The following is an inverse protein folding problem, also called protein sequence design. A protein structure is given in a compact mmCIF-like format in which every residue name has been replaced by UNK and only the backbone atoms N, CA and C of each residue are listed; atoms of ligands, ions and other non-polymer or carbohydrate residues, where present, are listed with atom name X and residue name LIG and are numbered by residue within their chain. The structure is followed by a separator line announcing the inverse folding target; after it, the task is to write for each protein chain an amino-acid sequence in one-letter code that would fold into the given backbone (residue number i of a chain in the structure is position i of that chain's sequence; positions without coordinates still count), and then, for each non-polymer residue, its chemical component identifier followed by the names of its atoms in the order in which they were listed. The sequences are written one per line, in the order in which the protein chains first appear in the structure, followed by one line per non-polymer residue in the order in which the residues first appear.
data_IF_955901700096
#
_entry.id   IF_955901700096
#
_cell.length_a   1.000
_cell.length_b   1.000
_cell.length_c   1.000
_cell.angle_alpha   90.00
_cell.angle_beta   90.00
_cell.angle_gamma   90.00
#
_symmetry.space_group_name_H-M   'P 1'
#
loop_
_entity.id
_entity.type
_entity.pdbx_description
1 polymer ?
#
# COMPACT_ATOMS: atom_id res chain seq x y z
N UNK A 1 -17.54 -18.95 32.87
CA UNK A 1 -16.48 -19.25 31.07
C UNK A 1 -17.40 -17.93 30.54
N UNK A 2 -16.96 -16.54 30.48
CA UNK A 2 -16.96 -16.12 29.63
C UNK A 2 -17.96 -16.01 28.03
N UNK A 3 -18.82 -15.54 28.01
CA UNK A 3 -20.06 -15.28 27.25
C UNK A 3 -19.61 -15.14 25.51
N UNK A 4 -19.89 -16.70 24.66
CA UNK A 4 -19.00 -16.46 23.47
C UNK A 4 -19.53 -15.08 23.14
N UNK A 5 -18.48 -14.33 22.67
CA UNK A 5 -18.60 -13.14 22.60
C UNK A 5 -18.84 -13.27 20.52
N UNK A 6 -19.32 -12.96 19.87
CA UNK A 6 -19.57 -12.95 18.35
C UNK A 6 -18.77 -11.61 17.98
N UNK A 7 -18.05 -12.02 16.76
CA UNK A 7 -17.30 -10.64 15.83
C UNK A 7 -18.18 -10.74 14.32
N UNK A 8 -18.60 -10.01 14.21
CA UNK A 8 -19.19 -9.62 12.65
C UNK A 8 -17.92 -10.01 11.16
N UNK A 9 -17.80 -10.62 10.47
CA UNK A 9 -16.66 -10.45 9.65
C UNK A 9 -17.26 -10.28 7.95
N UNK A 10 -16.75 -9.78 7.45
CA UNK A 10 -18.64 -9.35 6.20
C UNK A 10 -17.40 -9.15 5.07
N UNK A 11 -15.57 -9.28 4.76
CA UNK A 11 -15.15 -9.47 3.64
C UNK A 11 -14.63 -10.69 3.87
N UNK A 12 -14.59 -11.37 2.54
CA UNK A 12 -13.54 -12.34 2.16
C UNK A 12 -12.19 -12.45 3.11
N UNK A 13 -11.49 -13.61 3.93
CA UNK A 13 -10.59 -13.66 4.63
C UNK A 13 -9.95 -15.27 3.99
N UNK A 14 -9.01 -15.06 4.99
CA UNK A 14 -8.33 -17.01 5.06
C UNK A 14 -9.23 -17.45 5.99
N UNK A 15 -9.43 -18.64 5.19
CA UNK A 15 -9.84 -19.67 6.33
C UNK A 15 -9.32 -19.60 7.86
N UNK A 16 -7.97 -19.64 7.80
CA UNK A 16 -7.34 -19.69 9.71
C UNK A 16 -8.48 -18.77 9.94
N UNK A 17 -9.31 -17.58 9.83
CA UNK A 17 -9.55 -16.28 10.74
C UNK A 17 -10.99 -17.25 12.09
N UNK A 18 -11.39 -18.20 11.60
CA UNK A 18 -12.32 -19.16 12.30
C UNK A 18 -11.35 -19.53 13.27
N UNK A 19 -10.24 -20.25 13.31
CA UNK A 19 -9.47 -21.17 14.06
C UNK A 19 -8.73 -20.16 15.44
N UNK A 20 -8.02 -18.73 14.55
CA UNK A 20 -7.26 -18.02 14.92
C UNK A 20 -8.21 -17.02 15.98
N UNK A 21 -9.68 -16.56 16.13
CA UNK A 21 -10.31 -15.63 16.82
C UNK A 21 -10.64 -16.73 17.76
N UNK A 22 -11.09 -17.70 17.25
CA UNK A 22 -11.67 -19.09 18.57
C UNK A 22 -10.51 -19.05 19.17
N UNK A 23 -9.26 -19.15 19.06
CA UNK A 23 -8.36 -19.18 19.70
C UNK A 23 -8.07 -18.18 21.20
N UNK A 24 -8.32 -16.95 21.26
CA UNK A 24 -8.78 -15.69 21.39
C UNK A 24 -9.94 -15.61 22.46
N UNK A 25 -10.87 -16.55 22.24
CA UNK A 25 -12.45 -16.58 22.95
C UNK A 25 -13.44 -15.68 22.31
N UNK A 26 -13.14 -15.52 20.80
CA UNK A 26 -14.05 -15.09 20.05
C UNK A 26 -14.48 -15.87 18.92
N UNK A 27 -16.06 -15.66 18.33
CA UNK A 27 -17.23 -16.61 18.01
C UNK A 27 -17.06 -15.96 16.47
N UNK A 28 -16.14 -16.06 14.77
CA UNK A 28 -16.91 -15.59 13.54
C UNK A 28 -18.01 -15.88 13.03
N UNK A 29 -18.87 -14.59 13.33
CA UNK A 29 -20.32 -15.02 12.17
C UNK A 29 -19.61 -14.39 10.63
N UNK A 30 -18.94 -15.18 9.62
CA UNK A 30 -18.30 -15.18 8.75
C UNK A 30 -19.46 -14.84 7.65
N UNK A 31 -20.13 -13.72 6.82
CA UNK A 31 -20.90 -13.37 6.12
C UNK A 31 -20.07 -12.52 5.15
N UNK A 32 -19.36 -12.89 4.01
CA UNK A 32 -18.61 -12.09 2.70
C UNK A 32 -19.51 -11.83 1.60
N UNK A 33 -21.11 -12.11 1.62
CA UNK A 33 -21.92 -11.58 0.70
C UNK A 33 -22.66 -10.85 1.43
N UNK A 34 -22.85 -9.94 2.34
CA UNK A 34 -23.72 -9.38 3.19
C UNK A 34 -23.78 -7.98 2.81
N UNK A 35 -25.06 -7.59 2.26
CA UNK A 35 -25.23 -6.32 1.84
C UNK A 35 -24.89 -5.34 3.05
N UNK A 36 -24.88 -4.19 2.84
CA UNK A 36 -24.70 -3.61 3.74
C UNK A 36 -25.98 -2.92 4.61
N UNK A 37 -27.43 -2.82 4.20
CA UNK A 37 -29.00 -3.14 4.74
C UNK A 37 -28.49 -4.06 6.08
N UNK A 38 -28.51 -5.38 5.70
CA UNK A 38 -28.23 -6.58 6.25
C UNK A 38 -27.46 -5.95 7.64
N UNK A 39 -26.05 -5.81 7.02
CA UNK A 39 -24.72 -5.68 8.26
C UNK A 39 -25.51 -4.88 8.75
N UNK A 40 -26.03 -3.71 8.76
CA UNK A 40 -26.43 -2.32 9.42
C UNK A 40 -27.66 -3.28 10.59
N UNK A 41 -28.79 -3.92 10.11
CA UNK A 41 -29.64 -4.60 11.39
C UNK A 41 -29.25 -5.24 12.01
N UNK A 42 -27.91 -6.53 11.80
CA UNK A 42 -27.32 -7.25 12.69
C UNK A 42 -26.48 -7.27 13.27
N UNK A 43 -25.69 -5.80 13.12
CA UNK A 43 -24.37 -5.05 13.43
C UNK A 43 -24.43 -5.37 15.20
N UNK A 44 -25.79 -5.00 15.67
CA UNK A 44 -25.94 -4.64 17.46
C UNK A 44 -25.84 -5.75 18.18
N UNK A 45 -25.69 -6.60 17.48
CA UNK A 45 -25.54 -8.27 18.35
C UNK A 45 -23.87 -8.77 18.13
N UNK A 46 -22.70 -7.48 17.59
CA UNK A 46 -21.59 -8.15 18.01
C UNK A 46 -20.97 -7.19 18.70
N UNK A 47 -19.71 -7.77 18.80
CA UNK A 47 -18.92 -7.15 19.74
C UNK A 47 -17.47 -6.45 18.81
N UNK A 48 -17.48 -7.25 17.85
CA UNK A 48 -16.02 -6.89 17.08
C UNK A 48 -16.70 -6.66 15.54
N UNK A 49 -16.45 -5.97 14.04
CA UNK A 49 -16.15 -5.90 13.01
C UNK A 49 -14.96 -6.49 12.42
N UNK A 50 -14.87 -7.05 11.69
CA UNK A 50 -13.78 -7.36 10.86
C UNK A 50 -14.08 -7.06 9.37
N UNK A 51 -13.03 -6.23 8.78
CA UNK A 51 -13.35 -5.56 7.46
C UNK A 51 -11.84 -6.25 6.84
N UNK A 52 -12.12 -5.72 5.11
CA UNK A 52 -10.65 -4.73 4.46
C UNK A 52 -11.32 -3.73 3.69
N UNK A 53 -10.80 -4.68 2.27
CA UNK A 53 -10.97 -2.82 1.49
C UNK A 53 -12.81 -2.81 1.27
N UNK A 54 -13.74 -3.68 0.96
CA UNK A 54 -14.82 -3.51 -0.03
C UNK A 54 -15.82 -2.60 1.44
N UNK A 55 -15.82 -2.40 2.54
CA UNK A 55 -17.14 -2.17 3.82
C UNK A 55 -16.19 -0.52 4.11
N UNK A 56 -16.82 -0.10 3.81
CA UNK A 56 -16.55 1.82 4.51
C UNK A 56 -17.76 1.43 5.84
N UNK A 57 -16.54 1.93 6.83
CA UNK A 57 -17.00 2.27 8.08
C UNK A 57 -17.18 3.46 8.74
N UNK A 58 -18.40 4.05 8.22
CA UNK A 58 -18.40 5.59 8.06
C UNK A 58 -19.83 5.84 9.81
N UNK A 59 -20.47 7.03 9.53
CA UNK A 59 -21.08 7.90 10.57
C UNK A 59 -22.28 6.72 10.73
N UNK A 60 -23.13 5.86 10.07
CA UNK A 60 -24.18 5.12 9.82
C UNK A 60 -23.48 3.87 10.37
N UNK A 61 -22.74 3.02 9.95
CA UNK A 61 -22.24 1.86 10.28
C UNK A 61 -21.55 2.03 11.92
N UNK A 62 -21.17 3.03 12.25
CA UNK A 62 -21.02 2.86 13.54
C UNK A 62 -21.89 3.36 14.74
N UNK A 63 -22.76 4.32 14.33
CA UNK A 63 -23.56 4.55 15.15
C UNK A 63 -25.02 3.50 15.52
N UNK A 64 -24.64 2.03 14.70
CA UNK A 64 -25.63 1.42 14.79
C UNK A 64 -24.78 0.17 15.80
N UNK A 65 -23.82 0.15 15.97
CA UNK A 65 -22.96 -0.53 16.90
C UNK A 65 -23.09 -0.67 17.97
N UNK A 66 -24.41 -0.76 18.82
CA UNK A 66 -24.64 -0.47 20.08
C UNK A 66 -23.63 -0.91 20.95
N UNK A 67 -23.02 -2.45 20.51
CA UNK A 67 -21.98 -3.33 21.74
C UNK A 67 -21.12 -3.49 21.07
N UNK A 68 -20.63 -2.16 19.68
CA UNK A 68 -19.38 -2.61 19.50
C UNK A 68 -18.17 -2.02 20.16
N UNK A 69 -17.19 -2.97 20.09
CA UNK A 69 -15.77 -2.48 21.18
C UNK A 69 -14.77 -2.17 20.50
N UNK A 70 -14.64 -3.22 19.21
CA UNK A 70 -13.55 -2.83 18.13
C UNK A 70 -13.77 -2.91 16.99
N UNK A 71 -13.23 -2.21 15.51
CA UNK A 71 -12.90 -2.29 13.98
C UNK A 71 -11.72 -3.08 13.60
N UNK A 72 -11.43 -4.18 13.18
CA UNK A 72 -10.23 -5.06 12.85
C UNK A 72 -10.48 -4.65 11.36
N UNK A 73 -9.51 -3.90 11.12
CA UNK A 73 -9.05 -4.35 9.22
C UNK A 73 -8.17 -5.03 9.05
N UNK A 74 -8.48 -5.95 8.32
CA UNK A 74 -7.47 -7.08 7.44
C UNK A 74 -6.70 -6.32 6.52
N UNK A 75 -5.76 -5.82 6.80
CA UNK A 75 -4.31 -4.73 6.08
C UNK A 75 -4.39 -3.75 6.93
N UNK A 76 -3.59 -3.00 5.93
CA UNK A 76 -2.17 -1.96 6.57
C UNK A 76 -3.48 -0.42 6.79
N UNK A 77 -4.01 -0.12 5.41
CA UNK A 77 -4.60 1.50 5.24
C UNK A 77 -5.85 1.11 6.20
N UNK A 78 -6.50 2.68 6.45
CA UNK A 78 -7.52 2.76 7.25
C UNK A 78 -9.09 3.72 6.79
N UNK A 79 -8.37 4.07 5.42
CA UNK A 79 -8.93 5.32 4.55
C UNK A 79 -10.28 4.93 4.30
N UNK A 80 -10.91 3.66 4.47
CA UNK A 80 -12.65 3.56 4.09
C UNK A 80 -12.91 3.51 5.98
N UNK A 81 -12.71 4.13 7.24
CA UNK A 81 -12.80 4.08 8.10
C UNK A 81 -13.01 5.32 8.80
N UNK A 82 -14.16 6.02 9.28
CA UNK A 82 -13.80 7.25 10.55
C UNK A 82 -13.33 6.57 11.65
N UNK A 83 -11.92 7.05 11.99
CA UNK A 83 -11.01 6.80 12.60
C UNK A 83 -11.42 7.92 13.75
N UNK A 84 -12.15 9.23 13.44
CA UNK A 84 -11.99 9.63 14.47
C UNK A 84 -13.54 9.77 15.16
N UNK A 85 -14.48 9.48 14.44
CA UNK A 85 -15.89 8.91 15.17
C UNK A 85 -15.35 7.03 16.10
N UNK A 86 -14.73 6.56 15.80
CA UNK A 86 -14.58 5.38 16.25
C UNK A 86 -13.62 6.05 17.51
N UNK A 87 -12.64 7.03 17.76
CA UNK A 87 -12.18 7.33 19.06
C UNK A 87 -13.22 7.83 20.03
N UNK A 88 -13.89 8.94 19.43
CA UNK A 88 -15.12 9.55 20.19
C UNK A 88 -16.27 8.56 20.54
N UNK A 89 -16.29 7.43 19.96
CA UNK A 89 -17.00 6.41 20.22
C UNK A 89 -16.76 5.43 21.72
N UNK A 90 -15.41 5.53 21.68
CA UNK A 90 -14.56 4.69 22.40
C UNK A 90 -14.25 2.98 22.01
N UNK A 91 -14.71 2.87 20.68
CA UNK A 91 -14.54 1.93 19.35
C UNK A 91 -12.59 1.40 19.21
N UNK A 92 -12.20 0.78 19.43
CA UNK A 92 -10.87 0.42 19.13
C UNK A 92 -10.83 0.07 17.34
N UNK A 93 -9.66 0.57 17.09
CA UNK A 93 -9.66 -0.02 15.76
C UNK A 93 -8.04 -0.56 15.61
N UNK A 94 -8.00 -1.83 14.91
CA UNK A 94 -6.75 -2.50 14.90
C UNK A 94 -6.81 -2.64 13.47
N UNK A 95 -5.65 -3.04 12.97
CA UNK A 95 -4.52 -2.90 11.60
C UNK A 95 -3.61 -3.98 11.46
N UNK A 96 -3.42 -4.46 10.45
CA UNK A 96 -2.46 -5.40 10.31
C UNK A 96 -1.28 -5.20 9.57
N UNK A 97 -0.41 -4.36 9.56
CA UNK A 97 0.28 -3.79 8.50
C UNK A 97 1.85 -4.88 8.80
N UNK A 98 1.98 -5.41 10.36
CA UNK A 98 2.81 -6.61 10.06
C UNK A 98 2.45 -7.55 8.80
N UNK A 99 0.82 -7.65 9.08
CA UNK A 99 0.91 -9.40 8.35
C UNK A 99 1.17 -8.86 6.52
N UNK A 100 1.38 -8.08 5.59
CA UNK A 100 1.14 -7.88 4.15
C UNK A 100 2.72 -6.79 3.96
N UNK A 101 3.50 -6.69 5.25
CA UNK A 101 4.85 -5.54 4.89
C UNK A 101 5.70 -6.28 3.91
N UNK A 102 5.73 -7.52 4.56
CA UNK A 102 7.02 -8.50 3.52
C UNK A 102 6.44 -8.85 1.94
N UNK A 103 5.20 -9.12 1.72
CA UNK A 103 5.00 -9.16 0.45
C UNK A 103 4.76 -7.39 0.06
N UNK A 104 4.55 -6.23 0.36
CA UNK A 104 4.56 -5.05 -0.28
C UNK A 104 6.39 -4.89 -0.61
N UNK A 105 7.12 -5.30 0.44
CA UNK A 105 8.51 -4.78 0.46
C UNK A 105 8.91 -6.18 -0.52
N UNK A 106 8.92 -7.19 -0.83
CA UNK A 106 8.93 -8.40 -2.19
C UNK A 106 8.68 -7.20 -3.51
N UNK A 107 7.46 -7.27 -3.66
CA UNK A 107 6.55 -6.59 -4.91
C UNK A 107 7.59 -5.01 -5.39
N UNK A 108 8.05 -4.72 -4.72
CA UNK A 108 8.76 -3.53 -5.15
C UNK A 108 9.81 -3.70 -5.42
N UNK A 109 10.29 -4.55 -5.13
CA UNK A 109 11.94 -4.78 -5.48
C UNK A 109 11.76 -5.34 -6.93
N UNK A 110 10.85 -6.05 -6.84
CA UNK A 110 10.36 -6.91 -8.46
C UNK A 110 9.78 -5.97 -9.06
N UNK A 111 9.13 -4.87 -9.12
CA UNK A 111 8.79 -3.58 -9.64
C UNK A 111 10.05 -2.64 -10.58
N UNK A 112 11.12 -2.35 -9.05
CA UNK A 112 12.11 -1.51 -9.61
C UNK A 112 12.92 -2.49 -10.45
N UNK A 113 13.81 -3.72 -10.35
CA UNK A 113 14.13 -4.89 -11.45
C UNK A 113 13.47 -4.75 -12.75
N UNK A 114 11.72 -5.10 -12.62
CA UNK A 114 11.34 -5.39 -13.89
C UNK A 114 11.74 -3.69 -14.58
N UNK A 115 11.47 -2.60 -14.15
CA UNK A 115 11.91 -1.48 -14.61
C UNK A 115 13.68 -1.22 -15.55
N UNK A 116 14.31 -1.28 -14.19
CA UNK A 116 15.75 -1.06 -14.26
C UNK A 116 15.76 -1.93 -15.74
N UNK A 117 15.44 -3.29 -15.81
CA UNK A 117 15.90 -4.62 -16.71
C UNK A 117 14.95 -4.60 -17.90
N UNK A 118 14.05 -3.28 -18.20
CA UNK A 118 13.14 -3.38 -19.15
C UNK A 118 12.60 -4.75 -19.40
N UNK A 119 12.02 -5.79 -18.05
CA UNK A 119 11.72 -7.10 -18.49
C UNK A 119 10.16 -6.89 -18.97
N UNK A 120 9.77 -5.84 -19.08
CA UNK A 120 8.40 -5.82 -19.57
C UNK A 120 8.17 -5.77 -21.19
N UNK A 121 9.10 -4.70 -21.53
CA UNK A 121 9.20 -4.73 -23.19
C UNK A 121 10.45 -5.73 -23.80
N UNK A 122 11.34 -6.14 -23.23
CA UNK A 122 11.76 -7.26 -23.95
C UNK A 122 11.37 -8.86 -23.53
N UNK A 123 10.08 -9.34 -22.85
CA UNK A 123 9.26 -10.27 -23.06
C UNK A 123 8.16 -10.06 -23.86
N UNK A 124 7.51 -9.04 -23.84
CA UNK A 124 6.81 -8.18 -24.91
C UNK A 124 6.96 -8.86 -26.75
N UNK A 125 8.08 -8.23 -26.74
CA UNK A 125 9.21 -8.22 -27.66
C UNK A 125 9.45 -9.69 -27.91
N UNK A 126 9.83 -10.52 -27.43
CA UNK A 126 10.87 -12.34 -27.45
C UNK A 126 9.16 -12.62 -28.06
N UNK A 127 7.74 -12.27 -27.51
CA UNK A 127 6.71 -13.24 -27.66
C UNK A 127 6.36 -12.96 -28.90
N UNK A 128 6.71 -11.63 -29.51
CA UNK A 128 6.17 -11.35 -31.17
C UNK A 128 7.60 -11.37 -32.01
N UNK A 129 8.31 -12.23 -31.81
CA UNK A 129 9.41 -12.91 -32.54
C UNK A 129 10.67 -11.85 -32.98
N UNK A 130 10.72 -10.41 -31.98
CA UNK A 130 11.84 -9.72 -32.18
C UNK A 130 12.55 -10.24 -31.40
N UNK A 131 14.18 -10.04 -31.39
CA UNK A 131 15.46 -10.25 -30.67
C UNK A 131 16.44 -9.22 -30.89
N UNK A 132 15.83 -7.57 -29.90
CA UNK A 132 17.14 -6.89 -29.47
C UNK A 132 17.09 -7.08 -28.52
N UNK A 133 18.58 -7.15 -28.84
CA UNK A 133 19.68 -6.76 -27.10
C UNK A 133 19.95 -5.92 -26.94
N UNK A 134 20.02 -4.97 -27.73
CA UNK A 134 20.92 -3.27 -27.56
C UNK A 134 19.25 -2.29 -27.17
N UNK A 135 18.35 -2.40 -27.56
CA UNK A 135 17.44 -1.37 -27.07
C UNK A 135 17.18 -1.82 -25.85
N UNK A 136 16.98 -3.80 -25.58
CA UNK A 136 16.94 -3.69 -24.07
C UNK A 136 17.67 -4.14 -23.47
N UNK A 137 18.98 -3.40 -23.19
CA UNK A 137 20.28 -3.21 -22.52
C UNK A 137 19.65 -2.52 -21.05
N UNK A 138 19.38 -2.74 -19.79
CA UNK A 138 19.02 -1.92 -18.69
C UNK A 138 20.21 -1.55 -17.70
N UNK A 139 20.05 -1.00 -16.66
CA UNK A 139 20.88 -0.73 -15.83
C UNK A 139 20.78 -1.66 -14.13
N UNK A 140 22.09 -1.71 -13.62
CA UNK A 140 21.79 -2.35 -12.41
C UNK A 140 21.83 -1.24 -11.42
N UNK A 141 21.07 -1.98 -10.52
CA UNK A 141 20.76 -1.45 -9.33
C UNK A 141 21.96 -1.07 -8.03
N UNK A 142 23.37 -1.55 -8.76
CA UNK A 142 24.27 -1.35 -7.71
C UNK A 142 25.02 0.05 -7.90
N UNK A 143 25.27 0.77 -6.78
CA UNK A 143 25.48 2.11 -6.20
C UNK A 143 24.72 3.36 -6.69
N UNK A 144 23.12 2.47 -7.12
CA UNK A 144 22.29 3.87 -7.29
C UNK A 144 21.86 4.25 -5.67
N UNK A 145 21.13 5.59 -5.62
CA UNK A 145 20.55 6.08 -4.36
C UNK A 145 18.91 5.85 -4.38
N UNK A 146 18.89 4.79 -3.87
CA UNK A 146 17.05 4.44 -3.48
C UNK A 146 16.49 5.29 -2.12
N UNK A 147 15.60 6.30 -2.85
CA UNK A 147 15.19 6.85 -1.63
C UNK A 147 13.62 6.70 -1.41
N UNK A 148 13.45 6.11 -0.32
CA UNK A 148 12.24 5.40 0.13
C UNK A 148 11.65 7.15 1.42
N UNK A 149 10.07 7.06 0.92
CA UNK A 149 9.98 8.45 1.07
C UNK A 149 8.45 7.99 2.04
N UNK A 150 8.58 8.16 3.67
CA UNK A 150 8.06 7.44 4.31
C UNK A 150 8.28 5.91 5.06
N UNK A 151 9.30 6.20 5.96
CA UNK A 151 9.69 4.73 6.81
C UNK A 151 8.95 4.50 7.99
N UNK A 152 7.55 3.64 7.65
CA UNK A 152 6.94 3.02 8.32
C UNK A 152 6.96 1.43 8.06
N UNK A 153 5.77 0.68 8.45
CA UNK A 153 6.08 -0.67 7.88
C UNK A 153 6.46 -1.54 6.43
N UNK A 154 5.91 -0.49 5.40
CA UNK A 154 6.07 -1.13 3.77
C UNK A 154 7.47 0.10 3.72
N UNK A 155 7.67 1.11 4.00
CA UNK A 155 8.70 1.47 3.97
C UNK A 155 10.23 1.11 3.95
N UNK A 156 10.02 0.73 5.20
CA UNK A 156 11.39 -0.67 6.09
C UNK A 156 11.54 -1.44 5.31
N UNK A 157 9.92 -2.57 5.31
CA UNK A 157 10.12 -3.78 4.64
C UNK A 157 10.72 -3.96 3.42
N UNK A 158 10.39 -2.65 2.49
CA UNK A 158 11.50 -2.39 1.12
C UNK A 158 12.66 -2.43 0.81
N UNK A 159 12.99 -1.19 2.62
CA UNK A 159 14.39 -1.05 2.42
C UNK A 159 15.10 -2.60 2.69
N UNK A 160 14.62 -3.21 3.53
CA UNK A 160 15.11 -4.12 4.25
C UNK A 160 15.36 -5.54 3.25
N UNK A 161 14.75 -5.78 2.16
CA UNK A 161 14.86 -6.08 0.89
C UNK A 161 15.98 -5.64 -0.25
N UNK A 162 15.79 -4.73 -0.04
CA UNK A 162 17.00 -3.76 -0.69
C UNK A 162 18.44 -3.74 -0.43
N UNK A 163 18.85 -5.31 0.63
CA UNK A 163 19.99 -4.76 1.30
C UNK A 163 21.07 -5.87 0.37
N UNK A 164 20.70 -6.79 -0.05
CA UNK A 164 21.67 -7.74 -1.04
C UNK A 164 21.59 -6.86 -2.32
N UNK A 165 21.47 -5.70 -2.64
CA UNK A 165 21.95 -5.27 -4.10
C UNK A 165 22.91 -4.28 -3.85
N UNK A 166 23.57 -3.79 -3.10
CA UNK A 166 24.76 -3.04 -2.71
C UNK A 166 24.26 -1.25 -3.71
N UNK A 167 23.13 -0.90 -3.19
CA UNK A 167 22.33 -0.05 -3.36
C UNK A 167 23.04 0.97 -2.25
N UNK A 168 23.14 2.02 -2.55
CA UNK A 168 22.52 3.28 -1.09
C UNK A 168 21.03 3.70 -0.96
N UNK A 169 20.62 2.80 0.22
CA UNK A 169 18.87 3.92 0.89
C UNK A 169 18.94 4.78 1.73
N UNK A 170 18.41 5.88 1.11
CA UNK A 170 18.24 6.92 2.20
C UNK A 170 16.62 6.87 2.31
N UNK A 171 16.29 7.09 3.58
CA UNK A 171 15.07 7.64 3.78
C UNK A 171 14.18 9.21 4.47
N UNK A 172 13.40 8.96 3.89
CA UNK A 172 13.08 10.49 5.08
C UNK A 172 11.50 10.35 5.17
N UNK A 173 11.09 10.61 6.44
CA UNK A 173 10.17 10.32 6.94
C UNK A 173 9.38 11.89 7.98
N UNK A 174 8.55 12.80 7.36
CA UNK A 174 8.33 13.78 7.90
C UNK A 174 7.84 13.92 9.57
N UNK A 175 7.65 12.82 10.41
CA UNK A 175 7.20 13.01 11.00
C UNK A 175 8.16 11.82 12.11
N UNK A 176 8.92 10.98 11.95
CA UNK A 176 9.99 10.66 12.55
C UNK A 176 11.72 10.86 12.66
N UNK A 177 11.87 10.88 13.77
CA UNK A 177 13.35 10.91 13.63
C UNK A 177 14.29 9.92 14.34
N UNK A 178 15.40 9.57 14.33
CA UNK A 178 16.31 8.56 14.61
C UNK A 178 15.58 7.04 14.30
N UNK A 179 14.73 7.34 13.36
CA UNK A 179 14.35 5.94 13.07
C UNK A 179 15.35 4.41 11.77
N UNK A 180 16.66 5.52 12.66
CA UNK A 180 17.17 4.12 11.43
C UNK A 180 18.58 4.27 12.31
N UNK A 181 18.19 4.03 13.73
CA UNK A 181 19.39 4.15 14.86
C UNK A 181 20.10 2.64 14.82
N UNK A 182 18.90 1.80 14.81
CA UNK A 182 19.59 0.28 15.25
C UNK A 182 19.44 -0.37 13.22
N UNK A 183 19.76 0.44 12.55
CA UNK A 183 19.70 0.06 10.86
C UNK A 183 21.13 0.37 10.26
N UNK A 184 21.84 -0.45 9.96
CA UNK A 184 22.83 -0.31 9.35
C UNK A 184 23.55 0.10 7.86
N UNK A 185 22.23 0.11 7.03
CA UNK A 185 22.02 -0.46 5.78
C UNK A 185 20.98 0.71 5.31
N UNK A 186 20.51 2.19 6.00
CA UNK A 186 19.40 3.18 6.02
C UNK A 186 20.33 3.91 6.43
N UNK A 187 20.22 5.24 5.06
CA UNK A 187 20.65 6.52 5.92
C UNK A 187 19.27 7.30 6.02
N UNK A 188 19.20 7.73 7.40
CA UNK A 188 18.27 8.82 7.74
C UNK A 188 18.59 10.25 7.03
N UNK A 189 17.91 10.70 6.50
CA UNK A 189 18.14 12.11 5.79
C UNK A 189 17.24 13.17 5.71
N UNK A 190 17.52 14.45 5.82
CA UNK A 190 16.77 16.20 5.38
C UNK A 190 16.20 16.12 4.15
N UNK A 191 14.96 16.29 4.16
CA UNK A 191 14.16 16.45 2.98
C UNK A 191 14.84 16.99 1.79
N UNK A 192 15.72 17.96 2.22
CA UNK A 192 16.60 19.01 0.84
C UNK A 192 17.71 17.81 0.25
N UNK A 193 18.27 16.71 1.23
CA UNK A 193 19.58 15.66 0.17
C UNK A 193 18.45 14.53 0.17
N UNK A 194 17.35 14.64 0.27
CA UNK A 194 16.41 13.43 0.25
C UNK A 194 16.30 13.89 -1.73
N UNK A 195 15.98 14.99 -1.86
CA UNK A 195 15.61 15.33 -3.28
C UNK A 195 16.99 16.03 -4.22
N UNK A 196 17.71 15.73 -3.35
CA UNK A 196 19.14 15.84 -4.33
C UNK A 196 20.11 14.68 -4.67
N UNK A 197 19.52 13.83 -3.69
CA UNK A 197 20.46 12.55 -4.25
C UNK A 197 19.38 11.23 -4.46
N UNK A 198 18.05 11.25 -4.34
CA UNK A 198 17.44 10.09 -4.62
C UNK A 198 17.26 10.05 -6.24
N UNK A 199 18.11 8.93 -6.89
CA UNK A 199 17.49 8.59 -8.20
C UNK A 199 16.36 7.82 -8.63
N UNK A 200 15.92 6.66 -7.58
CA UNK A 200 14.76 6.16 -7.16
C UNK A 200 13.86 6.79 -6.40
N UNK A 201 12.93 7.10 -6.17
CA UNK A 201 12.00 7.55 -5.25
C UNK A 201 10.22 6.35 -5.31
N UNK A 202 10.71 5.94 -3.60
CA UNK A 202 9.76 5.07 -3.95
C UNK A 202 8.78 5.59 -2.31
N UNK A 203 7.35 5.61 -2.69
CA UNK A 203 6.56 6.46 -1.70
C UNK A 203 5.83 5.23 -0.93
N UNK A 204 6.35 5.87 0.24
CA UNK A 204 5.40 4.62 1.54
C UNK A 204 4.35 5.47 2.35
N UNK A 205 3.84 7.06 2.08
CA UNK A 205 2.93 7.57 2.54
C UNK A 205 1.64 7.73 2.76
N UNK A 206 0.55 7.38 3.72
CA UNK A 206 -0.59 7.26 3.87
C UNK A 206 -1.21 8.55 2.66
N UNK A 207 -2.47 8.56 2.28
CA UNK A 207 -3.14 9.36 1.87
C UNK A 207 -3.96 10.51 3.19
N UNK A 208 -3.47 11.62 3.12
CA UNK A 208 -4.49 12.14 4.10
C UNK A 208 -4.66 13.58 3.24
N UNK A 209 -5.33 14.53 3.44
CA UNK A 209 -5.31 16.36 2.74
C UNK A 209 -3.83 16.89 2.18
N UNK A 210 -3.17 16.27 3.32
CA UNK A 210 -1.48 16.94 3.22
C UNK A 210 -0.77 16.49 1.97
N UNK A 211 -0.99 15.02 1.72
CA UNK A 211 -0.33 14.37 1.06
C UNK A 211 -0.80 14.01 0.22
N UNK A 212 -2.32 14.49 -0.38
CA UNK A 212 -3.11 14.41 -1.64
C UNK A 212 -2.37 15.06 -2.75
N UNK A 213 -2.16 14.61 -3.44
CA UNK A 213 -1.22 15.57 -4.96
C UNK A 213 -0.14 16.20 -4.37
N UNK A 214 0.87 14.95 -3.20
CA UNK A 214 2.25 16.17 -3.03
C UNK A 214 3.07 15.88 -4.09
N UNK A 215 3.45 14.74 -4.63
CA UNK A 215 3.99 14.42 -5.97
C UNK A 215 3.35 15.17 -6.79
N UNK A 216 3.43 16.22 -7.29
CA UNK A 216 2.62 17.30 -8.50
C UNK A 216 4.06 17.44 -9.15
N UNK A 217 3.90 17.68 -10.30
CA UNK A 217 4.88 18.41 -11.50
C UNK A 217 5.59 19.53 -10.87
N UNK A 218 5.62 19.97 -9.91
CA UNK A 218 6.87 20.99 -9.20
C UNK A 218 7.74 20.75 -8.02
N UNK A 219 6.51 19.40 -7.37
CA UNK A 219 7.81 18.70 -6.64
C UNK A 219 8.24 17.58 -6.80
N UNK A 220 7.96 17.08 -7.92
CA UNK A 220 9.07 16.12 -8.89
C UNK A 220 10.28 16.64 -9.58
N UNK A 221 9.49 17.80 -10.02
CA UNK A 221 11.09 18.84 -10.63
C UNK A 221 12.14 19.30 -9.78
N UNK A 222 11.58 19.26 -8.26
CA UNK A 222 11.99 19.84 -7.23
C UNK A 222 13.84 18.74 -7.20
N UNK A 223 13.72 17.87 -7.33
CA UNK A 223 14.66 16.55 -7.49
C UNK A 223 15.52 16.73 -8.73
N UNK A 224 17.18 16.62 -7.93
CA UNK A 224 18.32 16.75 -8.81
C UNK A 224 18.30 15.81 -9.67
N UNK A 225 18.26 14.75 -9.29
CA UNK A 225 19.02 12.99 -9.97
C UNK A 225 17.73 12.15 -10.23
N UNK A 226 16.64 12.31 -10.12
CA UNK A 226 15.29 11.35 -10.04
C UNK A 226 15.59 10.72 -11.52
N UNK A 227 15.00 9.38 -11.53
CA UNK A 227 14.96 8.43 -12.44
C UNK A 227 14.08 7.87 -12.90
N UNK A 228 13.38 7.06 -11.57
CA UNK A 228 12.18 5.95 -11.17
C UNK A 228 11.31 6.56 -9.89
N UNK A 229 10.35 6.38 -10.51
CA UNK A 229 9.44 6.29 -9.10
C UNK A 229 8.55 5.14 -9.04
N UNK A 230 7.97 4.69 -7.86
CA UNK A 230 7.75 4.02 -7.69
C UNK A 230 6.38 4.27 -6.36
N UNK A 231 4.98 3.74 -6.75
CA UNK A 231 4.10 3.74 -5.86
C UNK A 231 3.83 2.50 -5.71
N UNK A 232 3.31 2.39 -4.17
CA UNK A 232 2.51 1.02 -3.73
C UNK A 232 1.52 1.78 -2.30
N UNK A 233 1.26 2.92 -2.38
CA UNK A 233 1.17 3.22 -1.17
C UNK A 233 -0.18 3.73 -1.63
N UNK A 234 -0.86 5.12 -1.98
CA UNK A 234 -1.87 5.17 -2.37
C UNK A 234 -1.67 6.30 -3.54
N UNK A 235 -2.82 5.72 -4.88
CA UNK A 235 -2.86 6.48 -5.81
C UNK A 235 -2.83 7.91 -5.96
N UNK A 236 -3.51 8.69 -5.14
CA UNK A 236 -4.06 9.73 -4.99
C UNK A 236 -2.79 10.79 -4.78
N UNK A 237 -1.51 10.20 -4.25
CA UNK A 237 -0.30 11.08 -3.10
C UNK A 237 0.52 11.26 -4.28
N UNK A 238 0.21 11.11 -5.58
CA UNK A 238 0.87 10.98 -6.86
C UNK A 238 0.04 11.43 -8.06
N UNK A 239 0.28 12.82 -8.67
CA UNK A 239 -0.37 13.11 -9.53
C UNK A 239 -0.19 12.92 -10.86
N UNK A 240 -0.72 11.95 -11.75
CA UNK A 240 -0.88 10.94 -12.81
C UNK A 240 -1.10 11.68 -14.20
N UNK A 241 -1.20 12.98 -14.13
CA UNK A 241 -1.46 13.62 -15.14
C UNK A 241 0.18 14.62 -14.87
N UNK A 242 0.65 14.90 -14.03
CA UNK A 242 1.92 15.58 -13.81
C UNK A 242 3.02 14.38 -14.10
N UNK A 243 2.98 13.36 -13.50
CA UNK A 243 3.71 11.96 -14.14
C UNK A 243 3.66 11.63 -15.43
N UNK A 244 2.84 11.57 -16.33
CA UNK A 244 2.93 11.69 -17.70
C UNK A 244 3.61 13.01 -18.19
N UNK A 245 3.21 13.78 -17.88
CA UNK A 245 4.02 15.10 -18.50
C UNK A 245 5.57 15.13 -18.10
N UNK A 246 6.11 14.50 -17.53
CA UNK A 246 7.76 14.42 -16.76
C UNK A 246 7.77 13.36 -17.86
N UNK A 247 7.32 12.14 -18.05
CA UNK A 247 7.86 11.38 -18.37
C UNK A 247 7.93 11.71 -20.15
N UNK A 248 6.71 11.77 -20.71
CA UNK A 248 6.64 12.27 -21.93
C UNK A 248 7.55 12.94 -22.40
N UNK A 249 8.40 14.04 -21.11
CA UNK A 249 9.19 15.06 -21.52
C UNK A 249 10.68 14.66 -21.59
N UNK A 250 10.73 13.05 -21.37
CA UNK A 250 11.98 12.54 -20.87
C UNK A 250 12.79 12.38 -19.77
N UNK A 251 11.96 13.31 -18.55
CA UNK A 251 12.48 13.87 -17.53
C UNK A 251 12.90 12.35 -16.14
N UNK A 252 12.13 11.57 -16.86
CA UNK A 252 12.17 10.68 -16.10
C UNK A 252 12.39 9.30 -16.32
N UNK A 253 12.98 8.13 -16.28
CA UNK A 253 13.65 6.93 -16.91
C UNK A 253 12.69 6.16 -16.95
N UNK A 254 11.10 6.15 -15.91
CA UNK A 254 10.29 5.11 -15.62
C UNK A 254 9.67 5.47 -14.75
N UNK A 255 8.35 4.78 -14.72
CA UNK A 255 7.35 4.49 -13.02
C UNK A 255 6.96 3.15 -12.91
N UNK A 256 7.25 2.69 -12.03
CA UNK A 256 5.87 1.63 -11.34
C UNK A 256 4.79 1.77 -10.44
N UNK A 257 3.89 1.26 -10.50
CA UNK A 257 2.36 1.61 -10.01
C UNK A 257 1.97 0.64 -10.25
N UNK A 258 1.70 0.28 -8.55
CA UNK A 258 0.32 -0.81 -7.72
C UNK A 258 -0.87 -0.25 -7.83
N UNK A 259 -0.86 1.44 -7.80
CA UNK A 259 -2.14 2.31 -7.54
C UNK A 259 -2.70 3.39 -8.20
N UNK A 260 -3.09 3.53 -8.09
CA UNK A 260 -3.55 4.48 -9.52
C UNK A 260 -4.94 5.64 -8.72
N UNK A 261 -4.69 6.78 -8.70
CA UNK A 261 -5.55 7.89 -8.41
C UNK A 261 -7.40 7.64 -8.63
N UNK A 262 -7.71 6.43 -9.60
CA UNK A 262 -9.07 6.16 -9.55
C UNK A 262 -8.79 4.79 -10.54
N UNK A 263 -8.90 3.80 -9.33
CA UNK A 263 -8.49 2.35 -9.62
C UNK A 263 -9.93 1.41 -9.74
N UNK A 264 -11.15 2.00 -10.18
CA UNK A 264 -12.40 1.80 -10.98
C UNK A 264 -11.99 2.64 -12.52
N UNK A 265 -11.53 1.31 -13.01
CA UNK A 265 -11.48 1.93 -14.55
C UNK A 265 -12.07 2.23 -15.70
N UNK A 266 -13.40 1.76 -15.15
CA UNK A 266 -14.97 1.88 -15.92
C UNK A 266 -15.31 3.05 -15.37
N UNK A 267 -15.20 4.19 -14.64
CA UNK A 267 -15.58 5.06 -14.42
C UNK A 267 -14.69 6.10 -14.94
N UNK A 268 -13.82 5.93 -15.21
CA UNK A 268 -12.80 7.34 -15.59
C UNK A 268 -13.41 8.00 -17.00
N UNK A 269 -13.16 9.46 -16.17
CA UNK A 269 -13.50 10.22 -17.12
C UNK A 269 -12.93 10.53 -18.42
N UNK A 270 -13.39 11.26 -19.85
CA UNK A 270 -12.86 11.32 -21.05
C UNK A 270 -11.08 11.83 -20.61
N UNK A 271 -10.79 13.21 -19.94
CA UNK A 271 -9.31 12.88 -19.43
C UNK A 271 -8.42 12.47 -18.91
N UNK A 272 -9.26 11.70 -17.86
CA UNK A 272 -8.68 10.75 -17.19
C UNK A 272 -7.96 9.49 -18.05
N UNK A 273 -9.01 8.87 -19.09
CA UNK A 273 -8.73 7.74 -19.67
C UNK A 273 -7.82 8.14 -20.57
N UNK A 274 -7.50 9.65 -21.08
CA UNK A 274 -6.51 10.55 -21.93
C UNK A 274 -4.81 10.24 -21.19
N UNK A 275 -4.62 10.27 -19.98
CA UNK A 275 -3.84 10.51 -19.52
C UNK A 275 -3.44 9.06 -18.65
N UNK A 276 -4.18 8.29 -18.56
CA UNK A 276 -4.30 6.35 -18.04
C UNK A 276 -3.38 6.00 -19.15
N UNK A 277 -4.47 6.27 -20.63
CA UNK A 277 -3.78 5.56 -21.74
C UNK A 277 -2.17 5.78 -22.23
N UNK A 278 -1.89 7.68 -22.23
CA UNK A 278 -0.60 7.23 -22.44
C UNK A 278 0.19 7.17 -21.47
N UNK A 279 -0.06 6.80 -20.10
CA UNK A 279 0.61 6.11 -19.45
C UNK A 279 0.91 4.56 -19.36
N UNK A 280 -0.29 4.04 -19.86
CA UNK A 280 -0.34 2.42 -20.40
C UNK A 280 0.79 2.15 -21.50
N UNK A 281 0.54 3.17 -22.35
CA UNK A 281 1.11 2.89 -23.39
C UNK A 281 2.99 3.17 -23.73
N UNK A 282 3.28 4.19 -22.43
CA UNK A 282 4.19 4.45 -22.08
C UNK A 282 5.21 2.85 -22.20
N UNK A 283 6.53 3.00 -23.04
CA UNK A 283 7.38 2.00 -22.99
C UNK A 283 7.69 1.17 -21.50
N UNK A 284 8.11 2.79 -20.86
CA UNK A 284 8.95 2.50 -19.47
C UNK A 284 7.74 2.77 -18.39
N UNK A 285 6.62 2.24 -18.40
CA UNK A 285 5.82 2.22 -17.45
C UNK A 285 5.41 0.70 -16.69
N UNK A 286 5.51 0.21 -15.73
CA UNK A 286 4.82 -0.82 -14.95
C UNK A 286 3.67 -0.59 -14.03
N UNK A 287 2.47 -1.44 -13.93
CA UNK A 287 1.18 -1.22 -13.25
C UNK A 287 0.96 -3.02 -12.98
N UNK A 288 0.27 -2.85 -11.59
CA UNK A 288 0.02 -3.94 -11.15
C UNK A 288 -1.41 -3.30 -10.38
N UNK A 289 -2.63 -4.10 -10.14
CA UNK A 289 -3.84 -3.87 -9.82
C UNK A 289 -3.83 -4.05 -8.19
N UNK A 290 -3.31 -2.71 -7.50
CA UNK A 290 -3.39 -2.70 -6.40
C UNK A 290 -3.14 -4.55 -5.21
N UNK A 291 -2.04 -5.09 -5.40
CA UNK A 291 -1.58 -6.26 -5.37
C UNK A 291 -0.25 -6.53 -4.37
N UNK A 292 0.06 -5.45 -3.92
CA UNK A 292 1.66 -5.57 -3.83
C UNK A 292 1.74 -6.14 -2.82
N UNK A 293 0.55 -6.11 -1.65
CA UNK A 293 0.44 -6.80 -0.16
C UNK A 293 -0.52 -8.44 -0.48
N UNK A 294 -0.49 -8.87 -1.58
CA UNK A 294 -2.06 -9.61 -2.15
C UNK A 294 -0.97 -10.62 -1.73
N UNK A 295 -0.49 -11.69 -1.14
CA UNK A 295 0.11 -12.38 -0.90
C UNK A 295 -0.86 -14.09 -0.66
N UNK A 296 -0.54 -15.53 -0.42
CA UNK A 296 -1.17 -16.45 -0.08
C UNK A 296 -0.54 -16.20 1.15
N UNK A 297 0.63 -15.83 1.71
CA UNK A 297 1.47 -15.68 3.11
C UNK A 297 0.60 -14.21 3.57
N UNK A 298 0.56 -13.15 3.27
CA UNK A 298 -0.11 -12.25 3.63
C UNK A 298 -1.09 -12.62 3.88
N UNK A 299 -2.43 -12.73 3.54
CA UNK A 299 -3.93 -13.46 3.60
C UNK A 299 -4.01 -14.04 4.81
N UNK A 300 -2.41 -14.64 5.22
CA UNK A 300 -3.01 -15.95 6.32
C UNK A 300 -2.37 -15.38 7.79
N UNK A 301 -1.46 -14.49 7.64
CA UNK A 301 -0.29 -13.66 8.18
C UNK A 301 -1.43 -12.53 9.04
N UNK A 302 -1.76 -11.54 8.20
CA UNK A 302 -2.68 -10.77 8.50
C UNK A 302 -4.14 -11.17 9.65
N UNK A 303 -4.42 -12.42 9.86
CA UNK A 303 -5.54 -12.85 10.62
C UNK A 303 -4.90 -13.14 11.72
N UNK A 304 -3.60 -13.75 12.40
CA UNK A 304 -2.89 -14.04 13.38
C UNK A 304 -2.40 -12.37 13.83
N UNK A 305 -2.12 -11.85 12.44
CA UNK A 305 -1.91 -10.28 13.46
C UNK A 305 -2.92 -9.72 13.75
N UNK A 306 -3.97 -9.80 13.36
CA UNK A 306 -5.15 -9.25 14.08
C UNK A 306 -5.58 -9.63 15.15
N UNK A 307 -5.53 -10.82 15.41
CA UNK A 307 -5.90 -11.64 16.61
C UNK A 307 -5.16 -11.35 17.51
N UNK A 308 -3.90 -11.32 17.50
CA UNK A 308 -3.14 -11.36 18.69
C UNK A 308 -3.17 -9.86 19.24
N UNK A 309 -3.15 -8.71 18.23
CA UNK A 309 -3.34 -7.34 18.18
C UNK A 309 -4.90 -7.29 19.35
N UNK A 310 -6.21 -7.71 19.04
CA UNK A 310 -7.23 -8.16 19.74
C UNK A 310 -7.56 -8.52 21.06
N UNK A 311 -6.30 -9.99 21.05
CA UNK A 311 -6.21 -10.55 22.16
C UNK A 311 -5.73 -9.92 23.60
N UNK A 312 -5.51 -8.81 23.02
CA UNK A 312 -4.98 -7.21 24.72
C UNK A 312 -6.21 -6.64 24.91
N UNK A 313 -7.43 -6.70 24.07
CA UNK A 313 -8.53 -6.24 24.81
C UNK A 313 -8.91 -7.10 25.67
N UNK A 314 -9.47 -6.28 27.04
CA UNK A 314 -9.79 -6.86 27.83
C UNK A 314 -11.37 -6.82 28.07
N UNK A 315 -11.89 -7.86 27.28
CA UNK A 315 -13.06 -8.00 27.36
C UNK A 315 -14.34 -8.46 28.73
#
# INVERSE_FOLDING_TARGET
MPLNQKILVVDQMHDSIHEVFRGIGLECSYRPDITRKEMIQILPDYVGLIIRSKTAVDEELILKGKDLRFVGRAGAGVDNIDVDLLAKKNIELFNAPEGNRDAVGEHGVGMLLMLLNKLRLADKEVRSYQWDRESNRGYELKNKVVGIFGFGFMGSAFAEKLRGFDCEIIAYDKYKKGYTSDIDYVKEVELTDFKLRAEVLSIHIPLTPETSHLFDYDYLSSFQNLKYIINMARGEVLSLKDLKTILCAGNLSGAALDVLENEKLNTLTSEEQKTYQSLFDHEHTIFSPHIAGWTYESYERINHVLAKKISEIKF
#
